data_IF_042238518205
#
_entry.id   IF_042238518205
#
_cell.length_a   1.000
_cell.length_b   1.000
_cell.length_c   1.000
_cell.angle_alpha   90.00
_cell.angle_beta   90.00
_cell.angle_gamma   90.00
#
_symmetry.space_group_name_H-M   'P 1'
#
loop_
_entity.id
_entity.type
_entity.pdbx_description
1 polymer ?
#
# COMPACT_ATOMS: atom_id res chain seq x y z
N UNK A 1 -7.68 -20.54 2.22
CA UNK A 1 -8.90 -19.61 2.71
C UNK A 1 -8.41 -18.15 2.57
N UNK A 2 -9.32 -17.27 1.58
CA UNK A 2 -8.95 -16.42 1.38
C UNK A 2 -9.36 -15.48 2.44
N UNK A 3 -8.38 -14.15 2.72
CA UNK A 3 -8.34 -13.18 3.66
C UNK A 3 -8.35 -12.18 2.97
N UNK A 4 -9.03 -11.07 3.39
CA UNK A 4 -9.02 -9.78 3.04
C UNK A 4 -7.59 -9.19 3.22
N UNK A 5 -6.66 -8.38 2.65
CA UNK A 5 -5.75 -7.77 3.26
C UNK A 5 -5.30 -6.33 2.59
N UNK A 6 -4.68 -5.76 3.18
CA UNK A 6 -3.93 -4.42 2.83
C UNK A 6 -2.17 -4.21 2.75
N UNK A 7 -1.70 -2.98 2.10
CA UNK A 7 -0.30 -2.98 2.21
C UNK A 7 0.00 -1.64 2.59
N UNK A 8 0.56 -1.41 3.92
CA UNK A 8 1.24 -0.24 4.35
C UNK A 8 2.23 0.24 4.12
N UNK A 9 2.66 0.89 3.25
CA UNK A 9 3.87 1.63 2.71
C UNK A 9 4.04 2.75 3.55
N UNK A 10 5.47 3.08 3.80
CA UNK A 10 6.12 4.19 4.31
C UNK A 10 6.45 5.19 3.17
N UNK A 11 6.04 6.15 3.29
CA UNK A 11 6.71 7.29 2.28
C UNK A 11 7.15 8.77 2.98
N UNK A 12 8.05 8.76 2.17
CA UNK A 12 9.15 10.27 2.98
C UNK A 12 8.87 11.23 1.88
N UNK A 13 8.12 12.17 1.59
CA UNK A 13 8.32 13.40 1.11
C UNK A 13 9.27 14.03 1.45
N UNK A 14 10.19 14.61 0.67
CA UNK A 14 11.51 15.48 0.97
C UNK A 14 11.28 16.49 0.39
N UNK A 15 10.55 17.04 -0.94
CA UNK A 15 9.98 18.37 -1.25
C UNK A 15 8.85 18.09 -2.57
N UNK A 16 8.44 19.33 -2.72
CA UNK A 16 7.54 19.47 -3.41
C UNK A 16 7.53 20.00 -4.66
N UNK A 17 9.29 20.60 -4.94
CA UNK A 17 9.50 21.26 -5.84
C UNK A 17 10.86 21.54 -5.64
N UNK A 18 11.70 20.92 -6.32
CA UNK A 18 11.33 19.61 -7.51
C UNK A 18 10.46 18.36 -6.44
N UNK A 19 10.26 17.71 -7.16
CA UNK A 19 9.60 16.41 -6.75
C UNK A 19 9.99 15.62 -6.02
N UNK A 20 10.12 15.26 -4.89
CA UNK A 20 11.27 14.23 -4.22
C UNK A 20 10.51 13.34 -3.54
N UNK A 21 10.28 12.16 -3.71
CA UNK A 21 9.42 11.43 -2.99
C UNK A 21 9.99 10.01 -3.08
N UNK A 22 10.25 9.24 -1.83
CA UNK A 22 10.86 8.06 -1.80
C UNK A 22 9.67 7.04 -0.91
N UNK A 23 9.70 5.83 -1.55
CA UNK A 23 8.55 4.78 -1.23
C UNK A 23 9.59 3.96 -0.10
N UNK A 24 9.28 3.44 0.58
CA UNK A 24 10.23 2.56 1.61
C UNK A 24 9.73 1.17 0.94
N UNK A 25 11.12 0.41 0.31
CA UNK A 25 11.30 -0.74 -0.62
C UNK A 25 10.60 -1.94 0.20
N UNK A 26 10.25 -2.23 1.55
CA UNK A 26 8.78 -2.80 2.36
C UNK A 26 7.94 -2.11 2.76
N UNK A 27 6.53 -2.93 2.39
CA UNK A 27 5.89 -2.54 3.66
C UNK A 27 5.37 -3.45 4.65
N UNK A 28 4.11 -3.03 5.37
CA UNK A 28 3.48 -3.56 5.94
C UNK A 28 2.54 -4.52 5.37
N UNK A 29 2.31 -6.10 5.63
CA UNK A 29 1.35 -6.70 5.37
C UNK A 29 0.33 -6.60 6.32
N UNK A 30 -1.01 -6.37 6.05
CA UNK A 30 -2.10 -6.61 7.26
C UNK A 30 -3.06 -7.26 6.69
N UNK A 31 -3.20 -8.21 7.62
CA UNK A 31 -4.65 -8.91 6.69
C UNK A 31 -5.37 -9.36 7.79
N UNK A 32 -7.06 -9.47 7.14
CA UNK A 32 -8.70 -9.39 8.30
C UNK A 32 -8.15 -10.84 8.88
N UNK A 33 -8.83 -10.55 9.86
CA UNK A 33 -8.91 -12.04 11.09
C UNK A 33 -9.64 -13.17 10.44
N UNK A 34 -10.18 -12.74 9.88
CA UNK A 34 -11.66 -13.84 8.81
C UNK A 34 -11.49 -14.48 7.42
N UNK A 35 -12.16 -15.40 6.72
CA UNK A 35 -12.18 -15.26 5.87
C UNK A 35 -12.73 -14.46 4.86
N UNK A 36 -12.63 -14.34 3.99
CA UNK A 36 -13.53 -12.72 3.57
C UNK A 36 -14.90 -13.52 2.62
N UNK A 37 -16.13 -13.31 3.08
CA UNK A 37 -17.21 -13.10 2.76
C UNK A 37 -17.92 -12.00 2.26
N UNK A 38 -18.52 -12.07 1.28
CA UNK A 38 -19.98 -10.84 1.05
C UNK A 38 -20.84 -10.83 2.23
N UNK A 39 -21.27 -11.62 3.13
CA UNK A 39 -22.14 -11.83 4.05
C UNK A 39 -21.96 -10.92 4.98
N UNK A 40 -22.51 -10.78 5.90
CA UNK A 40 -22.04 -9.82 7.96
C UNK A 40 -21.23 -9.01 7.14
N UNK A 41 -21.87 -7.74 5.91
CA UNK A 41 -20.65 -6.91 6.05
C UNK A 41 -20.63 -5.68 7.34
N UNK A 42 -21.38 -5.61 8.09
CA UNK A 42 -21.11 -5.48 9.58
C UNK A 42 -19.82 -6.22 9.91
N UNK A 43 -19.23 -7.34 9.95
CA UNK A 43 -18.31 -7.68 10.25
C UNK A 43 -17.16 -6.86 10.63
N UNK A 44 -16.36 -6.27 10.91
CA UNK A 44 -14.95 -5.53 11.08
C UNK A 44 -14.09 -6.66 11.03
N UNK A 45 -13.97 -7.74 11.70
CA UNK A 45 -12.66 -8.23 11.76
C UNK A 45 -12.97 -9.37 10.59
N UNK A 46 -14.05 -9.02 9.52
CA UNK A 46 -13.60 -9.51 8.33
C UNK A 46 -13.21 -8.70 6.91
N UNK A 47 -13.60 -7.24 7.48
CA UNK A 47 -13.78 -6.60 6.45
C UNK A 47 -12.81 -4.92 6.62
N UNK A 48 -11.83 -5.35 7.65
CA UNK A 48 -11.01 -4.14 7.99
C UNK A 48 -9.66 -5.18 8.26
N UNK A 49 -8.59 -5.35 7.66
CA UNK A 49 -7.09 -6.11 8.29
C UNK A 49 -6.26 -5.19 9.01
N UNK A 50 -6.54 -3.79 8.97
CA UNK A 50 -5.96 -3.43 10.58
C UNK A 50 -5.79 -3.58 12.20
N UNK A 51 -6.23 -5.01 12.50
CA UNK A 51 -6.67 -5.16 13.68
C UNK A 51 -6.00 -6.91 13.78
N UNK A 52 -5.46 -7.09 12.84
CA UNK A 52 -4.45 -8.37 13.48
C UNK A 52 -3.64 -8.55 13.40
N UNK A 53 -3.09 -9.80 14.50
CA UNK A 53 -1.63 -9.80 15.00
C UNK A 53 -1.10 -10.71 14.03
N UNK A 54 -2.06 -11.07 12.72
CA UNK A 54 -0.91 -12.00 11.99
C UNK A 54 0.01 -10.93 10.73
N UNK A 55 1.15 -11.79 11.48
CA UNK A 55 2.11 -10.89 10.62
C UNK A 55 3.16 -11.67 9.46
N UNK A 56 3.33 -11.42 8.01
CA UNK A 56 4.58 -12.03 7.04
C UNK A 56 5.16 -10.97 6.50
N UNK A 57 6.32 -11.14 6.81
CA UNK A 57 7.50 -10.77 5.92
C UNK A 57 6.39 -9.93 4.25
N UNK A 58 7.11 -9.01 3.72
CA UNK A 58 6.61 -8.05 2.51
C UNK A 58 6.99 -9.24 1.19
N UNK A 59 8.35 -9.62 1.43
CA UNK A 59 9.07 -10.54 0.06
C UNK A 59 8.29 -11.54 0.31
N UNK A 60 7.99 -12.42 1.31
CA UNK A 60 7.73 -13.97 1.51
C UNK A 60 6.19 -13.88 0.73
N UNK A 61 5.30 -12.45 1.67
CA UNK A 61 3.94 -12.12 0.97
C UNK A 61 4.32 -12.10 -0.83
N UNK A 62 4.99 -11.44 -1.19
CA UNK A 62 4.81 -10.94 -3.02
C UNK A 62 5.14 -12.41 -3.53
N UNK A 63 6.11 -13.46 -2.99
CA UNK A 63 6.41 -14.52 -3.45
C UNK A 63 4.98 -15.70 -3.34
N UNK A 64 4.43 -15.17 -2.09
CA UNK A 64 3.36 -16.49 -2.03
C UNK A 64 2.26 -16.11 -3.12
N UNK A 65 1.98 -14.86 -3.08
CA UNK A 65 0.99 -14.12 -4.04
C UNK A 65 1.13 -14.14 -5.69
N UNK A 66 2.57 -14.37 -6.16
CA UNK A 66 2.76 -14.33 -7.25
C UNK A 66 2.62 -16.16 -7.77
N UNK A 67 2.60 -16.65 -6.86
CA UNK A 67 3.21 -18.52 -6.96
C UNK A 67 0.94 -18.82 -6.82
N UNK A 68 0.12 -18.16 -6.33
CA UNK A 68 -0.92 -18.36 -6.16
C UNK A 68 -1.69 -17.78 -6.97
N UNK A 69 -1.29 -16.73 -8.02
CA UNK A 69 -2.34 -16.43 -9.01
C UNK A 69 -1.62 -16.47 -10.37
N UNK A 70 -1.98 -17.21 -11.10
CA UNK A 70 -1.48 -17.32 -12.91
C UNK A 70 -1.45 -15.85 -13.29
N UNK A 71 0.09 -15.40 -14.06
CA UNK A 71 0.18 -14.21 -14.69
C UNK A 71 0.27 -12.98 -13.80
N UNK A 72 0.08 -13.12 -12.72
CA UNK A 72 0.27 -11.28 -11.86
C UNK A 72 2.17 -11.94 -11.97
N UNK A 73 2.44 -10.60 -11.97
CA UNK A 73 4.18 -10.24 -11.73
C UNK A 73 4.21 -9.46 -10.50
N UNK A 74 4.81 -9.45 -9.54
CA UNK A 74 4.75 -8.56 -8.24
C UNK A 74 5.46 -6.97 -9.13
N UNK A 75 6.83 -7.23 -9.81
CA UNK A 75 7.14 -5.81 -10.42
C UNK A 75 5.99 -4.87 -11.18
N UNK A 76 5.06 -5.38 -11.57
CA UNK A 76 4.18 -5.22 -12.48
C UNK A 76 3.28 -4.20 -11.61
N UNK A 77 2.84 -4.71 -10.21
CA UNK A 77 2.21 -4.40 -9.13
C UNK A 77 2.76 -3.14 -8.62
N UNK A 78 3.99 -3.51 -7.89
CA UNK A 78 4.94 -2.33 -7.60
C UNK A 78 5.06 -0.92 -8.01
N UNK A 79 5.08 -1.36 -9.49
CA UNK A 79 5.39 -0.21 -10.51
C UNK A 79 3.62 0.45 -10.89
N UNK A 80 3.29 0.17 -10.74
CA UNK A 80 1.78 0.81 -10.77
C UNK A 80 1.46 1.31 -9.23
N UNK A 81 1.84 0.80 -7.95
CA UNK A 81 1.62 1.46 -6.94
C UNK A 81 2.54 2.78 -6.62
N UNK A 82 4.03 2.85 -7.27
CA UNK A 82 5.12 3.83 -6.91
C UNK A 82 4.18 4.99 -7.85
N UNK A 83 3.91 4.63 -9.20
CA UNK A 83 3.43 5.36 -10.04
C UNK A 83 1.86 5.74 -9.78
N UNK A 84 1.44 5.63 -8.28
CA UNK A 84 -0.23 6.12 -7.93
C UNK A 84 0.18 7.07 -7.16
N UNK A 85 1.42 6.80 -6.16
CA UNK A 85 1.74 7.84 -5.28
C UNK A 85 2.77 8.78 -5.76
N UNK A 86 3.36 8.40 -6.84
CA UNK A 86 4.17 9.86 -7.72
C UNK A 86 3.24 10.64 -7.62
N UNK A 87 1.86 10.07 -8.41
CA UNK A 87 0.98 10.85 -9.08
C UNK A 87 -0.11 11.48 -8.02
N UNK A 88 -0.72 11.25 -7.03
CA UNK A 88 -0.66 11.66 -5.86
C UNK A 88 0.03 13.15 -5.14
N UNK A 89 1.05 12.56 -5.24
CA UNK A 89 2.08 14.33 -4.17
C UNK A 89 2.34 14.72 -5.41
N UNK A 90 2.85 14.72 -7.07
CA UNK A 90 2.19 15.80 -8.18
C UNK A 90 0.96 16.47 -8.19
N UNK A 91 0.13 16.04 -8.27
CA UNK A 91 -1.40 16.66 -7.80
C UNK A 91 -1.40 17.92 -6.43
N UNK A 92 -0.76 17.06 -5.70
CA UNK A 92 -0.57 17.97 -4.20
C UNK A 92 0.67 19.31 -4.61
N UNK A 93 1.60 18.94 -5.20
CA UNK A 93 2.24 19.89 -5.63
C UNK A 93 1.30 21.07 -7.01
N UNK A 94 0.85 20.27 -7.37
CA UNK A 94 0.30 21.31 -8.83
C UNK A 94 -1.31 22.08 -7.46
N UNK A 95 -1.88 21.21 -6.58
CA UNK A 95 -2.26 22.05 -6.26
C UNK A 95 -2.58 23.08 -5.16
N UNK A 96 -1.91 22.55 -4.31
CA UNK A 96 -1.19 23.38 -3.13
C UNK A 96 0.71 23.96 -3.15
N UNK A 97 0.76 25.07 -4.16
CA UNK A 97 1.92 26.00 -4.35
C UNK A 97 2.47 26.31 -2.99
N UNK A 98 1.65 26.54 -1.77
CA UNK A 98 1.67 27.06 -0.41
C UNK A 98 2.77 26.10 0.22
N UNK A 99 2.90 24.68 -0.20
CA UNK A 99 3.67 23.87 0.37
C UNK A 99 4.84 23.11 -0.71
N UNK A 100 5.15 24.31 -1.45
CA UNK A 100 6.82 24.11 -1.97
C UNK A 100 7.74 24.57 -1.09
N UNK A 101 7.44 24.93 -0.02
CA UNK A 101 8.35 25.67 0.42
C UNK A 101 8.75 25.00 1.83
N UNK A 102 10.75 24.76 1.52
CA UNK A 102 11.37 24.07 2.61
C UNK A 102 10.61 24.65 3.98
N UNK A 103 10.68 23.74 4.99
CA UNK A 103 11.04 24.37 6.49
C UNK A 103 12.49 25.09 6.53
N UNK A 104 12.35 25.95 7.17
CA UNK A 104 13.65 26.83 6.85
C UNK A 104 14.62 26.07 8.00
#
# INVERSE_FOLDING_TARGET
SGVKFDLLFGVLVRSLRPLDVLVHDQASVRFANNPFTMAFMDSFDTHFPGHSTRRMAFRAFTAALESQVDGLHWDDVIASIHASIKQLFAAVAAGHPELHHPMA
#
